data_IF_214092482593
#
_entry.id   IF_214092482593
#
_cell.length_a   1.000
_cell.length_b   1.000
_cell.length_c   1.000
_cell.angle_alpha   90.00
_cell.angle_beta   90.00
_cell.angle_gamma   90.00
#
_symmetry.space_group_name_H-M   'P 1'
#
loop_
_entity.id
_entity.type
_entity.pdbx_description
1 polymer ?
2 water ?
#
# COMPACT_ATOMS: atom_id res chain seq x y z
N UNK A 24 3.07 -16.01 11.81
CA UNK A 24 1.70 -16.35 12.28
C UNK A 24 0.65 -15.49 11.59
N UNK A 25 1.05 -14.28 11.20
CA UNK A 25 0.14 -13.35 10.52
C UNK A 25 0.10 -13.67 9.03
N UNK A 26 -1.10 -13.92 8.52
CA UNK A 26 -1.25 -14.23 7.11
C UNK A 26 -1.26 -12.98 6.25
N UNK A 27 -1.47 -13.16 4.96
CA UNK A 27 -1.51 -12.05 4.02
C UNK A 27 -2.73 -12.13 3.12
N UNK A 28 -3.07 -10.99 2.53
CA UNK A 28 -4.20 -10.88 1.62
C UNK A 28 -3.69 -10.20 0.37
N UNK A 29 -4.32 -10.47 -0.76
CA UNK A 29 -3.88 -9.85 -2.00
C UNK A 29 -4.62 -8.55 -2.28
N UNK A 30 -3.92 -7.62 -2.91
CA UNK A 30 -4.49 -6.33 -3.27
C UNK A 30 -3.92 -5.91 -4.62
N UNK A 31 -4.68 -5.10 -5.34
CA UNK A 31 -4.26 -4.63 -6.65
C UNK A 31 -3.74 -3.21 -6.49
N UNK A 32 -2.54 -2.96 -6.97
CA UNK A 32 -1.95 -1.63 -6.87
C UNK A 32 -1.50 -1.15 -8.24
N UNK A 33 -1.50 0.17 -8.43
CA UNK A 33 -1.08 0.76 -9.69
C UNK A 33 0.30 0.25 -10.06
N UNK A 34 0.44 -0.15 -11.32
CA UNK A 34 1.70 -0.68 -11.81
C UNK A 34 2.86 0.30 -11.77
N UNK A 35 2.60 1.58 -11.97
CA UNK A 35 3.69 2.55 -11.95
C UNK A 35 4.22 2.75 -10.54
N UNK A 36 3.33 2.77 -9.55
CA UNK A 36 3.75 2.94 -8.16
C UNK A 36 4.53 1.70 -7.74
N UNK A 37 4.08 0.53 -8.18
CA UNK A 37 4.77 -0.70 -7.84
C UNK A 37 6.16 -0.70 -8.46
N UNK A 38 6.26 -0.25 -9.71
CA UNK A 38 7.55 -0.22 -10.38
C UNK A 38 8.52 0.68 -9.62
N UNK A 39 8.04 1.84 -9.19
CA UNK A 39 8.88 2.77 -8.45
C UNK A 39 9.42 2.10 -7.18
N UNK A 40 8.55 1.41 -6.46
CA UNK A 40 8.98 0.73 -5.24
C UNK A 40 9.94 -0.40 -5.55
N UNK A 41 9.64 -1.15 -6.60
CA UNK A 41 10.48 -2.27 -7.01
C UNK A 41 11.90 -1.82 -7.34
N UNK A 42 12.02 -0.74 -8.10
CA UNK A 42 13.33 -0.22 -8.48
C UNK A 42 14.11 0.19 -7.24
N UNK A 43 13.48 1.01 -6.41
CA UNK A 43 14.09 1.51 -5.18
C UNK A 43 14.51 0.40 -4.22
N UNK A 44 13.65 -0.60 -4.05
CA UNK A 44 13.96 -1.70 -3.15
C UNK A 44 15.08 -2.58 -3.68
N UNK A 45 15.13 -2.74 -5.00
CA UNK A 45 16.16 -3.55 -5.63
C UNK A 45 17.55 -3.00 -5.30
N UNK A 46 17.64 -1.68 -5.20
CA UNK A 46 18.91 -1.02 -4.89
C UNK A 46 19.45 -1.50 -3.55
N UNK A 47 18.73 -1.19 -2.48
CA UNK A 47 19.14 -1.59 -1.14
C UNK A 47 19.18 -3.12 -0.99
N UNK A 48 18.16 -3.80 -1.51
CA UNK A 48 18.13 -5.25 -1.43
C UNK A 48 16.96 -5.89 -0.72
N UNK A 49 16.06 -5.09 -0.16
CA UNK A 49 14.91 -5.63 0.54
C UNK A 49 13.82 -6.15 -0.38
N UNK A 50 12.64 -6.41 0.16
CA UNK A 50 11.54 -6.91 -0.66
C UNK A 50 10.38 -5.92 -0.70
N UNK A 51 9.62 -5.96 -1.80
CA UNK A 51 8.49 -5.07 -1.99
C UNK A 51 7.39 -5.21 -0.94
N UNK A 52 7.15 -6.43 -0.46
CA UNK A 52 6.10 -6.62 0.54
C UNK A 52 6.31 -5.80 1.81
N UNK A 53 7.54 -5.73 2.30
CA UNK A 53 7.80 -4.95 3.51
C UNK A 53 7.42 -3.50 3.28
N UNK A 54 7.63 -3.01 2.06
CA UNK A 54 7.29 -1.64 1.74
C UNK A 54 5.78 -1.48 1.67
N UNK A 55 5.10 -2.41 1.01
CA UNK A 55 3.64 -2.34 0.91
C UNK A 55 3.06 -2.31 2.32
N UNK A 56 3.56 -3.19 3.19
CA UNK A 56 3.06 -3.23 4.56
C UNK A 56 3.33 -1.94 5.32
N UNK A 57 4.53 -1.38 5.15
CA UNK A 57 4.84 -0.15 5.87
C UNK A 57 3.97 0.98 5.36
N UNK A 58 3.81 1.06 4.04
CA UNK A 58 3.00 2.11 3.45
C UNK A 58 1.56 2.03 3.97
N UNK A 59 1.00 0.83 3.96
CA UNK A 59 -0.37 0.67 4.42
C UNK A 59 -0.51 0.91 5.92
N UNK A 60 0.43 0.40 6.72
CA UNK A 60 0.32 0.61 8.16
C UNK A 60 0.42 2.09 8.49
N UNK A 61 1.31 2.81 7.82
CA UNK A 61 1.44 4.24 8.09
C UNK A 61 0.17 5.00 7.73
N UNK A 62 -0.48 4.59 6.64
CA UNK A 62 -1.72 5.21 6.21
C UNK A 62 -2.78 4.99 7.29
N UNK A 63 -2.84 3.78 7.81
CA UNK A 63 -3.81 3.43 8.83
C UNK A 63 -3.57 4.18 10.13
N UNK A 64 -2.33 4.23 10.59
CA UNK A 64 -2.07 4.92 11.85
C UNK A 64 -2.33 6.41 11.73
N UNK A 65 -2.25 6.93 10.50
CA UNK A 65 -2.48 8.34 10.24
C UNK A 65 -3.96 8.71 10.12
N UNK A 66 -4.69 7.97 9.28
CA UNK A 66 -6.10 8.26 9.05
C UNK A 66 -7.10 7.39 9.81
N UNK A 67 -6.62 6.28 10.35
CA UNK A 67 -7.47 5.36 11.09
C UNK A 67 -6.80 4.99 12.41
N UNK A 68 -6.45 5.99 13.21
CA UNK A 68 -5.80 5.70 14.49
C UNK A 68 -6.71 4.84 15.38
N UNK A 69 -6.09 4.00 16.20
CA UNK A 69 -6.82 3.11 17.12
C UNK A 69 -7.33 1.81 16.52
N UNK A 70 -7.21 1.66 15.20
CA UNK A 70 -7.65 0.43 14.55
C UNK A 70 -6.61 -0.67 14.74
N UNK A 71 -5.38 -0.26 15.02
CA UNK A 71 -4.29 -1.20 15.25
C UNK A 71 -3.83 -1.14 16.70
N UNK B 23 -2.55 7.86 -20.59
CA UNK B 23 -3.50 7.90 -19.45
C UNK B 23 -3.75 6.50 -18.90
N UNK B 24 -3.44 5.49 -19.71
CA UNK B 24 -3.64 4.10 -19.30
C UNK B 24 -2.61 3.65 -18.27
N UNK B 25 -3.01 2.67 -17.47
CA UNK B 25 -2.15 2.12 -16.44
C UNK B 25 -2.79 0.84 -15.92
N UNK B 26 -2.00 -0.22 -15.84
CA UNK B 26 -2.52 -1.47 -15.35
C UNK B 26 -2.22 -1.59 -13.87
N UNK B 27 -2.66 -2.68 -13.27
CA UNK B 27 -2.41 -2.91 -11.86
C UNK B 27 -1.56 -4.16 -11.68
N UNK B 28 -1.00 -4.30 -10.49
CA UNK B 28 -0.16 -5.43 -10.15
C UNK B 28 -0.69 -6.03 -8.85
N UNK B 29 -0.70 -7.36 -8.76
CA UNK B 29 -1.16 -8.01 -7.55
C UNK B 29 0.00 -8.10 -6.57
N UNK B 30 -0.23 -7.64 -5.35
CA UNK B 30 0.78 -7.72 -4.31
C UNK B 30 0.09 -8.24 -3.06
N UNK B 31 0.88 -8.61 -2.06
CA UNK B 31 0.33 -9.11 -0.81
C UNK B 31 0.62 -8.12 0.30
N UNK B 32 -0.29 -8.05 1.26
CA UNK B 32 -0.13 -7.18 2.42
C UNK B 32 -0.65 -7.92 3.64
N UNK B 33 -0.13 -7.56 4.80
CA UNK B 33 -0.55 -8.19 6.06
C UNK B 33 -2.07 -8.25 6.15
N UNK B 34 -2.59 -9.41 6.56
CA UNK B 34 -4.03 -9.60 6.67
C UNK B 34 -4.71 -8.64 7.64
N UNK B 35 -4.05 -8.31 8.75
CA UNK B 35 -4.68 -7.41 9.70
C UNK B 35 -4.82 -6.01 9.14
N UNK B 36 -3.84 -5.58 8.35
CA UNK B 36 -3.91 -4.25 7.74
C UNK B 36 -5.01 -4.27 6.68
N UNK B 37 -5.05 -5.34 5.89
CA UNK B 37 -6.05 -5.47 4.85
C UNK B 37 -7.46 -5.47 5.44
N UNK B 38 -7.64 -6.22 6.52
CA UNK B 38 -8.94 -6.31 7.17
C UNK B 38 -9.45 -4.93 7.58
N UNK B 39 -8.56 -4.11 8.14
CA UNK B 39 -8.94 -2.78 8.58
C UNK B 39 -9.49 -1.91 7.45
N UNK B 40 -8.81 -1.92 6.31
CA UNK B 40 -9.26 -1.11 5.18
C UNK B 40 -10.54 -1.69 4.58
N UNK B 41 -10.60 -3.01 4.48
CA UNK B 41 -11.77 -3.71 3.95
C UNK B 41 -13.02 -3.30 4.72
N UNK B 42 -12.92 -3.30 6.05
CA UNK B 42 -14.04 -2.93 6.91
C UNK B 42 -14.48 -1.49 6.67
N UNK B 43 -13.52 -0.57 6.55
CA UNK B 43 -13.84 0.84 6.34
C UNK B 43 -14.51 1.11 5.00
N UNK B 44 -13.97 0.53 3.94
CA UNK B 44 -14.51 0.73 2.60
C UNK B 44 -15.84 0.01 2.41
N UNK B 45 -16.15 -0.92 3.31
CA UNK B 45 -17.40 -1.67 3.22
C UNK B 45 -18.54 -0.87 3.83
N UNK B 46 -18.21 0.04 4.74
CA UNK B 46 -19.22 0.87 5.39
C UNK B 46 -20.08 1.59 4.36
N UNK B 47 -19.50 2.58 3.69
CA UNK B 47 -20.21 3.35 2.68
C UNK B 47 -19.38 3.48 1.41
N UNK B 48 -18.60 4.56 1.33
CA UNK B 48 -17.77 4.78 0.17
C UNK B 48 -16.34 4.34 0.39
N UNK B 49 -15.71 3.81 -0.65
CA UNK B 49 -14.34 3.37 -0.53
C UNK B 49 -14.02 2.11 -1.32
N UNK B 50 -12.74 1.94 -1.62
CA UNK B 50 -12.26 0.79 -2.37
C UNK B 50 -10.86 0.47 -1.86
N UNK B 51 -10.61 -0.80 -1.53
CA UNK B 51 -9.30 -1.20 -1.01
C UNK B 51 -8.15 -0.80 -1.94
N UNK B 52 -8.34 -1.03 -3.23
CA UNK B 52 -7.34 -0.71 -4.23
C UNK B 52 -6.97 0.78 -4.19
N UNK B 53 -7.99 1.64 -4.11
CA UNK B 53 -7.78 3.08 -4.06
C UNK B 53 -7.02 3.48 -2.80
N UNK B 54 -7.35 2.84 -1.68
CA UNK B 54 -6.66 3.14 -0.44
C UNK B 54 -5.19 2.73 -0.54
N UNK B 55 -4.95 1.53 -1.06
CA UNK B 55 -3.58 1.05 -1.19
C UNK B 55 -2.75 1.97 -2.09
N UNK B 56 -3.34 2.42 -3.19
CA UNK B 56 -2.64 3.31 -4.11
C UNK B 56 -2.29 4.61 -3.39
N UNK B 57 -3.25 5.14 -2.64
CA UNK B 57 -3.01 6.37 -1.89
C UNK B 57 -1.93 6.16 -0.84
N UNK B 58 -1.97 5.00 -0.18
CA UNK B 58 -0.99 4.70 0.86
C UNK B 58 0.41 4.63 0.26
N UNK B 59 0.51 4.07 -0.94
CA UNK B 59 1.80 4.00 -1.60
C UNK B 59 2.26 5.40 -2.00
N UNK B 60 1.36 6.17 -2.60
CA UNK B 60 1.71 7.53 -3.02
C UNK B 60 2.23 8.37 -1.86
N UNK B 61 1.64 8.20 -0.68
CA UNK B 61 2.10 8.96 0.48
C UNK B 61 3.45 8.42 0.95
N UNK B 62 3.63 7.11 0.88
CA UNK B 62 4.90 6.52 1.28
C UNK B 62 6.01 7.03 0.37
N UNK B 63 5.75 7.04 -0.93
CA UNK B 63 6.74 7.50 -1.90
C UNK B 63 7.07 8.97 -1.67
N UNK B 64 6.04 9.79 -1.48
CA UNK B 64 6.23 11.21 -1.24
C UNK B 64 7.04 11.46 0.04
N UNK B 65 6.90 10.57 1.01
CA UNK B 65 7.60 10.71 2.29
C UNK B 65 9.04 10.20 2.30
N UNK B 66 9.23 8.98 1.81
CA UNK B 66 10.54 8.34 1.80
C UNK B 66 11.34 8.43 0.51
N UNK B 67 10.64 8.59 -0.61
CA UNK B 67 11.30 8.66 -1.90
C UNK B 67 10.85 9.92 -2.64
N UNK B 68 10.99 11.10 -2.00
CA UNK B 68 10.60 12.38 -2.60
C UNK B 68 11.36 12.70 -3.88
N UNK B 69 12.53 12.09 -4.04
CA UNK B 69 13.36 12.30 -5.22
C UNK B 69 12.73 11.68 -6.47
N UNK B 70 11.41 11.52 -6.43
CA UNK B 70 10.66 10.96 -7.55
C UNK B 70 10.18 12.09 -8.45
N UNK B 71 9.58 13.11 -7.84
CA UNK B 71 9.08 14.26 -8.57
C UNK B 71 9.20 15.52 -7.72
#
# INVERSE_FOLDING_TARGET
>A
MIVGNLGAQKAKRNDTPISAKKDIMGDKTVRVRADLHHIIKIETAKNGGNVKEVMDQALEEYIRKYLPDKL
>B
MIVGNLGAQKAKRNDTPISAKKDIMGDKTVRVRADLHHIIKIETAKNGGNVKEVMDQALEEYIRKYLPDKL
#
